data_IF_165132677458
#
_entry.id   IF_165132677458
#
_cell.length_a   1.000
_cell.length_b   1.000
_cell.length_c   1.000
_cell.angle_alpha   90.00
_cell.angle_beta   90.00
_cell.angle_gamma   90.00
#
_symmetry.space_group_name_H-M   'P 1'
#
loop_
_entity.id
_entity.type
_entity.pdbx_description
1 polymer ?
#
# COMPACT_ATOMS: atom_id res chain seq x y z
N UNK A 1 -10.58 36.84 -35.93
CA UNK A 1 -10.35 35.33 -35.16
C UNK A 1 -10.28 34.04 -35.26
N UNK A 2 -10.06 33.54 -36.34
CA UNK A 2 -9.80 32.24 -37.06
C UNK A 2 -8.95 31.36 -36.84
N UNK A 3 -7.51 32.09 -36.40
CA UNK A 3 -6.45 31.46 -36.36
C UNK A 3 -5.99 30.92 -34.81
N UNK A 4 -7.03 30.94 -33.58
CA UNK A 4 -7.49 30.60 -32.73
C UNK A 4 -8.09 29.03 -32.06
N UNK A 5 -9.15 29.15 -33.54
CA UNK A 5 -9.88 27.81 -33.55
C UNK A 5 -9.14 25.90 -33.59
N UNK A 6 -8.00 26.39 -34.50
CA UNK A 6 -7.52 24.81 -34.95
C UNK A 6 -6.60 24.61 -33.30
N UNK A 7 -6.20 25.84 -33.01
CA UNK A 7 -4.98 25.52 -31.42
C UNK A 7 -6.26 24.90 -30.55
N UNK A 8 -7.57 25.30 -30.40
CA UNK A 8 -8.24 24.51 -29.01
C UNK A 8 -8.13 22.87 -29.67
N UNK A 9 -9.09 22.70 -31.33
CA UNK A 9 -9.11 21.23 -31.36
C UNK A 9 -7.78 20.94 -31.39
N UNK A 10 -6.67 21.24 -31.87
CA UNK A 10 -5.50 19.98 -31.41
C UNK A 10 -4.88 19.89 -30.13
N UNK A 11 -5.45 20.88 -29.35
CA UNK A 11 -5.33 20.60 -27.52
C UNK A 11 -6.04 19.40 -26.74
N UNK A 12 -7.53 19.32 -27.37
CA UNK A 12 -7.83 18.35 -27.10
C UNK A 12 -7.76 16.78 -26.87
N UNK A 13 -7.29 16.34 -27.89
CA UNK A 13 -6.66 15.06 -28.27
C UNK A 13 -5.21 15.28 -27.64
N UNK A 14 -4.60 15.83 -27.70
CA UNK A 14 -2.98 16.16 -26.66
C UNK A 14 -3.07 15.53 -25.27
N UNK A 15 -4.25 16.33 -24.96
CA UNK A 15 -4.54 16.50 -23.07
C UNK A 15 -5.35 15.10 -22.90
N UNK A 16 -6.07 14.39 -23.81
CA UNK A 16 -6.65 12.94 -24.13
C UNK A 16 -5.36 11.95 -23.75
N UNK A 17 -4.36 11.95 -24.67
CA UNK A 17 -3.20 11.50 -24.69
C UNK A 17 -2.64 11.21 -23.72
N UNK A 18 -2.26 12.73 -23.16
CA UNK A 18 -1.53 12.56 -21.83
C UNK A 18 -1.92 12.21 -20.65
N UNK A 19 -3.41 12.35 -20.56
CA UNK A 19 -4.26 11.83 -19.56
C UNK A 19 -4.57 10.28 -19.61
N UNK A 20 -4.38 10.06 -20.80
CA UNK A 20 -4.53 8.58 -21.02
C UNK A 20 -3.15 7.55 -20.54
N UNK A 21 -1.81 8.21 -20.87
CA UNK A 21 -0.75 7.50 -20.89
C UNK A 21 -0.72 8.24 -18.91
N UNK A 22 -0.62 9.20 -18.29
CA UNK A 22 -0.69 8.84 -17.26
C UNK A 22 -1.44 7.99 -16.12
N UNK A 23 -2.64 7.39 -16.65
CA UNK A 23 -3.60 6.59 -16.21
C UNK A 23 -2.63 5.37 -16.42
N UNK A 24 -1.97 4.86 -17.78
CA UNK A 24 -1.60 3.72 -17.91
C UNK A 24 -0.33 3.68 -17.41
N UNK A 25 0.65 4.39 -17.24
CA UNK A 25 1.76 4.56 -16.78
C UNK A 25 1.57 3.89 -14.77
N UNK A 26 0.22 4.94 -14.52
CA UNK A 26 -0.44 4.25 -13.06
C UNK A 26 -0.08 3.37 -12.92
N UNK A 27 -1.28 2.67 -13.81
CA UNK A 27 -1.50 1.26 -13.76
C UNK A 27 -0.35 0.28 -13.82
N UNK A 28 0.19 0.51 -14.79
CA UNK A 28 1.63 -0.28 -15.14
C UNK A 28 2.96 -0.59 -13.60
N UNK A 29 2.97 0.95 -13.05
CA UNK A 29 3.53 1.14 -11.33
C UNK A 29 2.74 0.09 -10.58
N UNK A 30 1.48 0.37 -10.37
CA UNK A 30 0.54 -0.40 -9.77
C UNK A 30 0.48 -1.83 -9.59
N UNK A 31 0.58 -2.48 -10.54
CA UNK A 31 1.28 -3.94 -11.11
C UNK A 31 2.05 -4.52 -10.84
N UNK A 32 3.30 -3.34 -11.03
CA UNK A 32 4.66 -3.98 -10.58
C UNK A 32 4.95 -3.80 -9.03
N UNK A 33 4.07 -3.18 -8.45
CA UNK A 33 4.73 -2.86 -7.05
C UNK A 33 3.46 -3.70 -6.40
N UNK A 34 1.73 -4.24 -7.52
CA UNK A 34 1.62 -5.77 -6.43
C UNK A 34 2.59 -6.57 -6.65
N UNK A 35 2.74 -7.06 -7.27
CA UNK A 35 4.01 -8.03 -7.99
C UNK A 35 4.94 -8.24 -7.32
N UNK A 36 5.22 -6.74 -6.68
CA UNK A 36 6.15 -6.96 -5.88
C UNK A 36 6.09 -7.09 -4.04
N UNK A 37 5.00 -6.31 -4.12
CA UNK A 37 4.58 -7.20 -2.60
C UNK A 37 4.13 -8.49 -2.51
N UNK A 38 3.60 -9.06 -3.81
CA UNK A 38 3.35 -10.60 -3.82
C UNK A 38 4.70 -11.74 -3.59
N UNK A 39 5.92 -11.00 -4.32
CA UNK A 39 7.03 -11.17 -4.06
C UNK A 39 7.50 -11.47 -2.74
N UNK A 40 7.53 -10.21 -1.95
CA UNK A 40 7.87 -9.61 -0.78
C UNK A 40 7.39 -10.94 0.11
N UNK A 41 5.47 -11.10 0.09
CA UNK A 41 5.03 -11.95 0.62
C UNK A 41 5.64 -13.42 0.57
N UNK A 42 5.92 -13.76 -0.47
CA UNK A 42 6.62 -15.52 -0.88
C UNK A 42 8.08 -15.42 -0.41
N UNK A 43 8.69 -14.18 -0.41
CA UNK A 43 9.86 -14.16 0.38
C UNK A 43 9.78 -14.64 1.92
N UNK A 44 8.57 -14.00 2.54
CA UNK A 44 8.65 -13.83 3.98
C UNK A 44 8.17 -15.54 4.79
N UNK A 45 6.93 -16.16 3.68
CA UNK A 45 6.55 -17.29 4.01
C UNK A 45 7.74 -18.30 3.45
N UNK A 46 8.72 -18.17 2.39
CA UNK A 46 9.91 -18.91 2.17
C UNK A 46 10.69 -19.06 3.74
N UNK A 47 10.76 -17.94 4.19
CA UNK A 47 11.83 -17.87 5.00
C UNK A 47 11.33 -18.20 6.21
N UNK A 48 10.12 -18.54 6.78
CA UNK A 48 9.36 -19.23 7.38
C UNK A 48 9.27 -20.85 7.46
N UNK A 49 9.36 -20.93 6.51
CA UNK A 49 9.33 -22.45 6.23
C UNK A 49 7.89 -23.34 5.90
N UNK A 50 6.85 -21.47 5.26
CA UNK A 50 5.73 -21.76 5.06
C UNK A 50 5.05 -22.22 3.34
N UNK A 51 4.12 -23.20 2.75
CA UNK A 51 3.69 -23.11 1.39
C UNK A 51 3.50 -21.59 0.96
N UNK A 52 3.82 -21.32 -0.43
CA UNK A 52 3.33 -19.88 -0.86
C UNK A 52 2.09 -19.79 -1.67
N UNK A 53 1.22 -20.91 -1.25
CA UNK A 53 0.03 -21.11 -1.60
C UNK A 53 -1.11 -20.30 -1.04
N UNK A 54 -0.66 -18.94 0.46
CA UNK A 54 -1.06 -18.78 0.96
C UNK A 54 -2.63 -19.78 1.58
N UNK A 55 -2.53 -20.35 1.91
CA UNK A 55 -3.45 -21.44 2.66
C UNK A 55 -3.00 -21.72 4.25
N UNK A 56 -1.73 -20.82 4.66
CA UNK A 56 -1.09 -20.94 5.57
C UNK A 56 -0.45 -19.74 5.80
N UNK A 57 -0.87 -18.48 6.93
CA UNK A 57 -0.36 -17.57 7.03
C UNK A 57 -0.02 -17.29 8.52
N UNK A 58 1.30 -17.28 8.94
CA UNK A 58 1.48 -17.37 10.53
C UNK A 58 1.25 -16.06 11.11
N UNK A 59 1.18 -15.50 12.01
CA UNK A 59 1.26 -14.39 12.55
C UNK A 59 2.56 -13.87 12.18
N UNK A 60 3.69 -14.11 11.97
CA UNK A 60 4.91 -13.15 11.39
C UNK A 60 4.52 -12.80 10.31
N UNK A 61 4.03 -13.65 9.67
CA UNK A 61 3.98 -12.73 8.09
C UNK A 61 2.50 -12.17 8.13
N UNK A 62 1.58 -12.50 9.09
CA UNK A 62 0.29 -11.16 8.83
C UNK A 62 0.86 -9.80 9.89
N UNK A 63 1.85 -9.86 10.42
CA UNK A 63 2.29 -8.32 10.90
C UNK A 63 3.90 -7.97 9.61
N UNK A 64 3.99 -8.63 9.24
CA UNK A 64 5.02 -8.27 7.92
C UNK A 64 3.93 -7.60 7.02
N UNK A 65 2.61 -8.00 6.36
CA UNK A 65 1.81 -7.86 5.80
C UNK A 65 1.09 -6.06 6.14
N UNK A 66 1.07 -6.06 7.51
CA UNK A 66 0.23 -5.04 8.02
C UNK A 66 1.89 -4.20 8.05
N UNK A 67 2.88 -4.22 7.92
CA UNK A 67 3.61 -3.32 7.98
C UNK A 67 4.04 -2.66 6.55
N UNK A 68 3.77 -3.68 5.32
CA UNK A 68 3.90 -3.57 3.94
C UNK A 68 2.53 -2.69 3.29
N UNK A 69 1.20 -2.91 4.51
CA UNK A 69 0.17 -2.34 3.81
C UNK A 69 0.53 -0.92 4.76
N UNK A 70 1.11 -0.61 5.78
CA UNK A 70 1.45 0.84 6.06
C UNK A 70 2.19 1.72 4.92
N UNK A 71 3.18 0.89 4.63
CA UNK A 71 4.76 1.74 3.49
C UNK A 71 3.87 1.71 2.42
N UNK A 72 2.64 0.99 2.00
CA UNK A 72 1.95 1.45 0.86
C UNK A 72 1.07 2.54 0.58
N UNK A 73 0.61 2.54 1.54
CA UNK A 73 -0.71 3.57 2.19
C UNK A 73 0.28 5.10 2.01
N UNK A 74 1.25 4.77 2.78
CA UNK A 74 2.02 5.98 2.92
C UNK A 74 2.86 6.24 1.40
N UNK A 75 3.09 5.52 0.92
CA UNK A 75 3.69 6.02 -0.62
C UNK A 75 2.75 6.44 -1.75
N UNK A 76 1.68 5.96 -1.48
CA UNK A 76 0.16 6.03 -2.76
C UNK A 76 -0.53 6.82 -1.69
N UNK A 77 -0.50 8.09 -1.91
CA UNK A 77 -1.23 9.04 -1.08
C UNK A 77 -3.16 9.10 -1.53
N UNK A 78 -3.80 8.39 -2.31
CA UNK A 78 -4.71 7.45 -2.95
C UNK A 78 -4.91 6.43 -1.71
N UNK A 79 -4.16 5.68 -1.57
CA UNK A 79 -4.45 4.33 -0.87
C UNK A 79 -4.09 4.54 0.64
N UNK A 80 -3.76 5.82 1.05
CA UNK A 80 -3.70 6.54 2.71
C UNK A 80 -4.64 6.07 2.99
N UNK A 81 -6.34 6.43 2.96
CA UNK A 81 -7.79 6.48 3.34
C UNK A 81 -7.93 4.61 3.99
N UNK A 82 -7.99 3.82 2.63
CA UNK A 82 -7.98 2.27 2.53
C UNK A 82 -7.11 1.44 3.69
N UNK A 83 -5.39 2.00 3.55
CA UNK A 83 -4.32 1.40 4.50
C UNK A 83 -4.81 1.71 5.98
N UNK A 84 -5.37 2.97 6.19
CA UNK A 84 -5.44 3.87 7.34
C UNK A 84 -6.66 2.95 8.17
N UNK A 85 -7.89 2.73 7.59
CA UNK A 85 -8.99 2.21 7.71
C UNK A 85 -8.71 0.61 8.47
N UNK A 86 -7.86 -0.52 7.59
CA UNK A 86 -7.60 -1.65 7.79
C UNK A 86 -6.35 -1.69 9.22
N UNK A 87 -5.49 -0.69 9.33
CA UNK A 87 -4.83 -0.44 10.31
C UNK A 87 -5.51 -0.02 11.24
N UNK A 88 -6.48 1.19 11.85
CA UNK A 88 -7.47 0.99 12.43
C UNK A 88 -8.03 -0.59 12.82
N UNK A 89 -8.49 -0.71 12.26
CA UNK A 89 -9.43 -2.05 12.50
C UNK A 89 -7.80 -2.89 13.11
N UNK A 90 -7.00 -3.06 12.48
CA UNK A 90 -5.81 -4.48 13.49
C UNK A 90 -5.70 -3.51 14.67
N UNK A 91 -5.34 -2.15 14.29
CA UNK A 91 -4.68 -1.97 16.16
C UNK A 91 -5.75 -1.92 17.16
N UNK A 92 -7.24 -2.42 17.06
CA UNK A 92 -8.35 -2.24 17.90
C UNK A 92 -8.89 -3.79 18.01
N UNK A 93 -8.00 -4.35 17.54
CA UNK A 93 -8.03 -5.67 17.78
C UNK A 93 -7.71 -6.57 19.10
N UNK A 94 -8.55 -5.51 20.42
CA UNK A 94 -8.13 -5.91 21.68
C UNK A 94 -8.82 -6.70 22.54
N UNK A 95 -7.57 -7.74 23.08
CA UNK A 95 -8.09 -8.50 24.00
C UNK A 95 -9.75 -8.17 25.30
N UNK A 96 -10.29 -8.51 24.53
CA UNK A 96 -11.83 -8.46 25.09
C UNK A 96 -12.10 -10.33 25.57
N UNK A 97 -11.47 -10.69 25.17
CA UNK A 97 -11.98 -11.97 25.39
C UNK A 97 -10.41 -12.77 25.32
N UNK A 98 -9.67 -13.28 26.49
CA UNK A 98 -8.59 -13.96 26.66
C UNK A 98 -7.71 -14.13 25.26
N UNK A 99 -7.83 -13.61 24.38
CA UNK A 99 -7.52 -13.50 23.23
C UNK A 99 -5.34 -13.48 22.71
N UNK A 100 -5.15 -14.69 22.61
CA UNK A 100 -3.64 -15.14 22.33
C UNK A 100 -2.81 -14.18 22.35
N UNK A 101 -1.56 -14.55 23.04
CA UNK A 101 -0.37 -13.57 22.46
C UNK A 101 -0.19 -13.02 20.58
N UNK A 102 -0.79 -13.78 19.96
CA UNK A 102 -1.07 -13.48 18.96
C UNK A 102 -2.10 -12.12 18.17
N UNK A 103 -3.36 -12.44 18.70
CA UNK A 103 -3.98 -10.95 18.35
C UNK A 103 -3.54 -9.82 19.28
N UNK A 104 -2.40 -9.60 20.73
CA UNK A 104 -1.74 -8.25 21.00
C UNK A 104 -0.49 -8.03 19.98
N UNK A 105 0.29 -8.93 19.33
CA UNK A 105 1.26 -8.71 18.39
C UNK A 105 0.29 -8.05 17.22
N UNK A 106 -0.62 -8.36 16.64
CA UNK A 106 -1.39 -8.15 15.37
C UNK A 106 -1.83 -7.03 16.05
N UNK A 107 -2.62 -6.70 16.54
CA UNK A 107 -2.96 -5.61 17.22
C UNK A 107 -1.56 -4.15 17.31
N UNK A 108 -0.42 -4.80 18.08
CA UNK A 108 0.57 -4.07 18.33
C UNK A 108 1.72 -3.29 16.89
N UNK A 109 1.24 -4.18 15.61
CA UNK A 109 1.93 -4.14 14.26
C UNK A 109 0.96 -2.79 14.05
N UNK A 110 -0.49 -3.07 13.79
CA UNK A 110 -1.20 -2.16 13.28
C UNK A 110 -0.82 -0.65 13.85
N UNK A 111 -1.01 -0.50 15.57
CA UNK A 111 -0.46 0.77 15.57
C UNK A 111 0.80 0.73 14.94
N UNK A 112 1.63 0.20 15.15
CA UNK A 112 2.70 0.70 14.75
C UNK A 112 2.97 1.18 13.43
N UNK A 113 1.94 0.53 12.49
CA UNK A 113 1.82 1.04 11.22
C UNK A 113 1.29 2.24 10.62
N UNK A 114 0.19 2.20 11.74
CA UNK A 114 -0.57 4.01 11.68
C UNK A 114 0.38 4.71 12.02
N UNK A 115 0.81 5.21 13.41
CA UNK A 115 1.86 5.59 13.91
C UNK A 115 2.87 6.05 12.65
N UNK A 116 3.62 5.03 11.82
CA UNK A 116 4.05 5.13 10.59
C UNK A 116 3.28 5.57 9.44
N UNK A 117 2.48 5.27 8.88
CA UNK A 117 1.52 6.09 7.95
C UNK A 117 0.79 7.58 8.10
N UNK A 118 0.60 8.08 9.41
CA UNK A 118 0.47 8.93 10.02
C UNK A 118 2.43 10.16 10.31
N UNK A 119 2.95 9.41 9.97
CA UNK A 119 4.50 10.43 10.28
C UNK A 119 4.56 11.06 9.08
N UNK A 120 5.52 12.18 9.10
CA UNK A 120 5.60 13.38 7.72
C UNK A 120 6.32 12.55 7.35
N UNK A 121 6.65 12.58 6.11
CA UNK A 121 7.46 11.95 4.97
C UNK A 121 8.95 12.51 5.59
N UNK A 122 9.59 11.11 6.64
CA UNK A 122 10.83 11.42 6.73
C UNK A 122 11.29 11.12 5.34
N UNK A 123 11.76 12.18 4.83
CA UNK A 123 12.74 12.23 3.52
C UNK A 123 13.72 12.03 4.74
N UNK A 124 14.87 11.10 4.13
CA UNK A 124 15.83 11.00 5.18
C UNK A 124 17.18 11.62 4.38
N UNK A 125 16.79 12.68 5.62
CA UNK A 125 18.16 14.21 5.55
C UNK A 125 19.55 13.08 5.39
N UNK A 126 20.09 12.46 4.26
CA UNK A 126 20.87 12.35 3.39
C UNK A 126 21.85 13.49 3.20
N UNK A 127 22.75 14.65 4.41
CA UNK A 127 23.83 15.09 4.12
C UNK A 127 24.34 13.99 3.77
#
# INVERSE_FOLDING_TARGET
MDKLLPIFIALIPTVGVLWGARIASRDFQLRRELETARQFGAMVLIAHGRPTDGRDVGVTEQVAYIHLLGALGRRHKWLKPAARAALEDFSKWDAHDSASKIHRQIAAAGLAALKDLNAPARWWQSN
#
